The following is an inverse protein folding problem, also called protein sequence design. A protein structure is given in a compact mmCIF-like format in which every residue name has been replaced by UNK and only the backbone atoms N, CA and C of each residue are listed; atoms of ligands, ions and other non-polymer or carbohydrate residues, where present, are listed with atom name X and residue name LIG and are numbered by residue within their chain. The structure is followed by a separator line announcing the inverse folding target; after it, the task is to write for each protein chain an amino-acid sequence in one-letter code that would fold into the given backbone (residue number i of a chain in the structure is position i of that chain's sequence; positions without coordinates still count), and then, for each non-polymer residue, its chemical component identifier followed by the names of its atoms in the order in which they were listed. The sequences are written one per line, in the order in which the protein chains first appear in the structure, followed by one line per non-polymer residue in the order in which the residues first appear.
data_IF_502849841137
#
_entry.id   IF_502849841137
#
_cell.length_a   1.000
_cell.length_b   1.000
_cell.length_c   1.000
_cell.angle_alpha   90.00
_cell.angle_beta   90.00
_cell.angle_gamma   90.00
#
_symmetry.space_group_name_H-M   'P 1'
#
loop_
_entity.id
_entity.type
_entity.pdbx_description
1 polymer ?
#
# COMPACT_ATOMS: atom_id res chain seq x y z
N UNK A 1 -51.76 49.37 17.75
CA UNK A 1 -50.49 50.29 18.10
C UNK A 1 -48.92 50.23 17.17
N UNK A 2 -48.74 51.28 16.44
CA UNK A 2 -47.36 51.07 15.42
C UNK A 2 -46.40 50.95 16.33
N UNK A 3 -45.31 49.76 15.51
CA UNK A 3 -44.20 49.93 16.17
C UNK A 3 -43.25 51.12 16.30
N UNK A 4 -42.93 51.56 17.52
CA UNK A 4 -41.96 52.51 17.82
C UNK A 4 -40.77 52.77 17.45
N UNK A 5 -40.29 53.19 15.89
CA UNK A 5 -39.12 52.78 15.79
C UNK A 5 -38.35 53.48 16.25
N UNK A 6 -36.82 52.76 17.19
CA UNK A 6 -35.48 53.34 17.46
C UNK A 6 -35.14 54.77 16.83
N UNK A 7 -34.50 55.52 17.73
CA UNK A 7 -34.03 56.78 16.85
C UNK A 7 -32.65 56.65 16.35
N UNK A 8 -32.59 57.07 15.53
CA UNK A 8 -30.99 56.17 14.43
C UNK A 8 -29.78 56.99 15.64
N UNK A 9 -29.70 57.46 16.24
CA UNK A 9 -29.00 58.28 17.35
C UNK A 9 -28.86 57.17 17.98
N UNK A 10 -29.82 56.01 18.88
CA UNK A 10 -29.41 55.27 19.78
C UNK A 10 -28.57 53.79 19.17
N UNK A 11 -28.38 53.93 17.61
CA UNK A 11 -28.03 52.64 16.82
C UNK A 11 -26.43 52.61 17.25
N UNK A 12 -25.72 54.32 16.66
CA UNK A 12 -24.33 54.44 16.87
C UNK A 12 -24.25 54.37 18.19
N UNK A 13 -24.56 54.45 19.65
CA UNK A 13 -23.96 54.57 20.64
C UNK A 13 -23.77 52.78 20.75
N UNK A 14 -25.16 52.15 20.69
CA UNK A 14 -24.15 50.50 20.53
C UNK A 14 -22.98 50.06 19.86
N UNK A 15 -23.19 50.59 18.69
CA UNK A 15 -22.16 49.70 17.28
C UNK A 15 -20.57 50.50 17.97
N UNK A 16 -20.31 51.47 18.72
CA UNK A 16 -19.49 51.99 19.54
C UNK A 16 -19.06 51.22 21.06
N UNK A 17 -20.21 50.72 21.53
CA UNK A 17 -19.75 49.83 22.27
C UNK A 17 -19.36 48.69 21.91
N UNK A 18 -19.58 48.28 21.10
CA UNK A 18 -19.07 46.61 20.72
C UNK A 18 -17.65 46.67 19.89
N UNK A 19 -17.01 47.43 19.85
CA UNK A 19 -15.60 47.46 19.01
C UNK A 19 -14.66 47.74 20.59
N UNK A 20 -14.98 46.70 21.51
CA UNK A 20 -14.34 46.47 22.52
C UNK A 20 -13.83 44.80 22.83
N UNK A 21 -14.69 44.09 22.19
CA UNK A 21 -13.84 42.50 21.90
C UNK A 21 -13.41 42.36 20.73
N UNK A 22 -12.23 42.58 20.26
CA UNK A 22 -11.43 42.04 19.20
C UNK A 22 -11.10 40.53 19.83
N UNK A 23 -11.87 39.50 19.12
CA UNK A 23 -11.44 38.12 19.57
C UNK A 23 -9.90 37.92 18.73
N UNK A 24 -8.99 38.19 20.09
CA UNK A 24 -7.93 37.66 20.03
C UNK A 24 -7.66 36.60 19.62
N UNK A 25 -7.14 36.19 18.61
CA UNK A 25 -6.44 34.60 18.11
C UNK A 25 -5.78 34.01 19.41
N UNK A 26 -5.88 32.60 19.67
CA UNK A 26 -5.22 32.15 20.36
C UNK A 26 -3.55 32.77 20.70
N UNK A 27 -3.40 33.05 21.82
CA UNK A 27 -1.95 33.13 22.37
C UNK A 27 -1.10 32.58 22.02
N UNK A 28 -0.17 33.12 21.53
CA UNK A 28 0.83 32.13 21.25
C UNK A 28 1.80 30.57 22.89
N UNK A 29 1.73 29.68 22.47
CA UNK A 29 2.19 29.30 24.08
C UNK A 29 3.32 29.07 23.66
N UNK A 30 3.88 29.59 25.53
CA UNK A 30 5.77 29.59 25.44
C UNK A 30 6.43 28.40 25.34
N UNK A 31 7.53 28.37 25.10
CA UNK A 31 7.92 27.42 25.02
C UNK A 31 8.15 25.98 25.58
N UNK A 32 7.36 26.38 27.11
CA UNK A 32 7.54 25.27 27.75
C UNK A 32 5.90 24.75 28.24
N UNK A 33 5.20 25.41 27.21
CA UNK A 33 3.90 24.93 27.15
C UNK A 33 3.68 24.17 25.37
N UNK A 34 4.56 24.13 24.64
CA UNK A 34 4.65 23.36 23.55
C UNK A 34 4.95 22.08 23.59
N UNK A 35 4.29 21.36 24.21
CA UNK A 35 4.32 20.02 24.00
C UNK A 35 4.75 19.43 22.77
N UNK A 36 6.07 19.71 22.26
CA UNK A 36 6.08 19.01 20.64
C UNK A 36 5.79 17.58 20.90
N UNK A 37 5.49 17.05 20.41
CA UNK A 37 5.02 15.12 20.83
C UNK A 37 5.53 14.96 19.52
N UNK A 38 7.18 14.79 19.84
CA UNK A 38 8.18 14.11 19.15
C UNK A 38 7.85 12.30 19.24
N UNK A 39 6.52 11.99 18.92
CA UNK A 39 6.12 10.87 18.90
C UNK A 39 6.05 10.11 16.82
N UNK A 40 6.80 10.67 16.47
CA UNK A 40 7.37 10.43 15.28
C UNK A 40 8.21 9.04 15.83
N UNK A 41 7.15 7.64 15.58
CA UNK A 41 8.30 6.76 15.32
C UNK A 41 9.65 6.36 14.30
N UNK A 42 10.71 5.81 14.44
CA UNK A 42 11.33 5.80 13.37
C UNK A 42 10.80 5.24 12.27
N UNK A 43 10.92 5.80 11.09
CA UNK A 43 10.98 4.79 9.97
C UNK A 43 10.65 3.66 9.99
N UNK A 44 9.59 2.67 10.17
CA UNK A 44 9.84 1.32 10.35
C UNK A 44 10.20 1.03 8.77
N UNK A 45 10.86 -0.45 8.52
CA UNK A 45 11.59 -0.45 7.44
C UNK A 45 10.28 -1.13 6.83
N UNK A 46 10.24 -0.56 5.24
CA UNK A 46 9.09 -1.29 4.07
C UNK A 46 9.34 -2.32 4.08
N UNK A 47 8.17 -2.50 4.77
CA UNK A 47 7.26 -4.28 4.39
C UNK A 47 7.22 -4.40 3.19
N UNK A 48 7.89 -5.28 2.64
CA UNK A 48 8.11 -5.52 1.36
C UNK A 48 7.64 -6.85 1.39
N UNK A 49 5.75 -6.91 1.41
CA UNK A 49 4.85 -7.88 1.21
C UNK A 49 5.10 -8.48 0.62
N UNK A 50 5.75 -10.12 0.06
CA UNK A 50 5.27 -10.78 -0.93
C UNK A 50 4.16 -11.53 -1.48
N UNK A 51 3.63 -11.80 -2.79
CA UNK A 51 2.59 -12.17 -2.73
C UNK A 51 2.96 -14.00 -2.97
N UNK A 52 1.66 -14.49 -2.83
CA UNK A 52 1.78 -15.98 -2.02
C UNK A 52 2.18 -16.48 -3.51
N UNK A 53 2.05 -16.33 -4.61
CA UNK A 53 2.52 -16.68 -5.78
C UNK A 53 4.21 -16.48 -5.89
N UNK A 54 4.50 -15.24 -5.60
CA UNK A 54 6.23 -15.26 -5.41
C UNK A 54 6.87 -15.78 -4.32
N UNK A 55 6.00 -16.46 -2.99
CA UNK A 55 6.67 -17.55 -2.60
C UNK A 55 6.80 -18.87 -2.88
N UNK A 56 5.37 -19.03 -3.39
CA UNK A 56 5.50 -20.18 -3.74
C UNK A 56 6.69 -21.06 -5.46
N UNK A 57 6.75 -19.65 -6.30
CA UNK A 57 7.26 -19.85 -7.28
C UNK A 57 8.83 -20.03 -6.95
N UNK A 58 9.13 -19.05 -6.02
CA UNK A 58 10.61 -19.06 -5.08
C UNK A 58 10.95 -20.43 -4.43
N UNK A 59 10.42 -21.07 -3.64
CA UNK A 59 10.50 -22.42 -3.52
C UNK A 59 10.22 -23.35 -4.78
N UNK A 60 9.15 -23.78 -5.80
CA UNK A 60 9.42 -24.24 -6.43
C UNK A 60 10.98 -24.63 -7.48
N UNK A 61 11.58 -23.05 -7.35
CA UNK A 61 12.44 -23.07 -8.31
C UNK A 61 13.64 -23.71 -7.50
N UNK A 62 13.43 -23.47 -6.05
CA UNK A 62 14.93 -23.59 -5.64
C UNK A 62 14.36 -25.41 -5.15
N UNK A 63 13.08 -26.12 -5.32
CA UNK A 63 13.71 -27.62 -5.13
C UNK A 63 13.36 -28.19 -6.58
N UNK A 64 13.03 -27.79 -7.91
CA UNK A 64 13.45 -28.33 -8.85
C UNK A 64 14.09 -27.49 -10.10
N UNK A 65 14.37 -26.61 -9.80
CA UNK A 65 15.18 -25.82 -10.64
C UNK A 65 16.90 -26.86 -10.27
N UNK A 66 17.26 -26.78 -11.48
CA UNK A 66 19.00 -27.30 -11.52
C UNK A 66 19.90 -26.05 -12.14
N UNK A 67 21.19 -25.32 -11.15
CA UNK A 67 21.74 -24.54 -12.00
C UNK A 67 23.42 -25.88 -12.54
N UNK A 68 24.28 -25.67 -13.76
CA UNK A 68 25.33 -25.93 -13.78
C UNK A 68 25.95 -25.99 -12.79
N UNK A 69 27.07 -26.51 -11.87
CA UNK A 69 27.93 -26.65 -11.16
C UNK A 69 29.01 -26.40 -11.96
N UNK A 70 29.59 -25.33 -12.04
CA UNK A 70 31.45 -24.57 -12.68
C UNK A 70 32.47 -25.06 -11.72
N UNK A 71 32.16 -26.41 -11.62
CA UNK A 71 33.69 -27.14 -11.83
C UNK A 71 34.16 -27.21 -12.98
N UNK A 72 35.47 -26.80 -12.95
CA UNK A 72 36.54 -26.75 -14.01
C UNK A 72 37.15 -27.93 -14.78
N UNK A 73 35.97 -29.33 -14.30
CA UNK A 73 36.31 -30.46 -14.86
C UNK A 73 35.12 -30.89 -16.00
N UNK A 74 35.20 -31.96 -16.76
CA UNK A 74 35.00 -31.89 -18.11
C UNK A 74 33.36 -32.32 -18.26
N UNK A 75 33.25 -32.81 -16.67
CA UNK A 75 31.35 -33.19 -16.59
C UNK A 75 30.53 -32.00 -16.07
N UNK A 76 29.98 -31.50 -16.26
CA UNK A 76 29.24 -30.23 -16.14
C UNK A 76 27.83 -31.20 -14.94
N UNK A 77 28.49 -31.46 -14.00
CA UNK A 77 27.13 -31.99 -12.92
C UNK A 77 26.32 -30.67 -12.76
N UNK A 78 24.95 -31.20 -12.73
CA UNK A 78 23.93 -29.82 -12.41
C UNK A 78 23.64 -30.89 -10.80
N UNK A 79 23.19 -29.31 -9.98
CA UNK A 79 22.87 -29.00 -8.48
C UNK A 79 21.56 -28.35 -8.54
N UNK A 80 21.45 -28.57 -7.07
CA UNK A 80 20.33 -27.18 -6.86
C UNK A 80 20.58 -26.21 -6.47
N UNK A 81 20.30 -25.20 -6.61
CA UNK A 81 20.03 -23.55 -6.53
C UNK A 81 20.71 -23.88 -5.18
N UNK A 82 20.95 -22.49 -4.67
CA UNK A 82 21.71 -21.68 -3.29
C UNK A 82 20.66 -20.71 -3.41
N UNK A 83 20.59 -19.96 -1.84
CA UNK A 83 19.55 -19.63 -1.41
C UNK A 83 20.35 -17.97 -1.73
N UNK A 84 22.19 -18.19 -2.41
CA UNK A 84 22.53 -16.80 -2.48
C UNK A 84 22.18 -16.66 -4.18
N UNK A 85 22.30 -17.66 -4.69
CA UNK A 85 21.39 -17.35 -6.10
C UNK A 85 20.00 -17.06 -6.54
N UNK A 86 19.01 -17.31 -5.48
CA UNK A 86 17.66 -17.41 -5.45
C UNK A 86 17.64 -16.06 -4.32
N UNK A 87 18.64 -15.50 -4.00
CA UNK A 87 18.34 -13.75 -4.06
C UNK A 87 19.05 -12.85 -4.72
N UNK A 88 20.22 -13.43 -5.37
CA UNK A 88 19.81 -12.75 -6.78
C UNK A 88 19.45 -12.47 -7.64
N UNK A 89 18.16 -13.57 -8.08
CA UNK A 89 17.39 -13.83 -9.30
C UNK A 89 16.36 -13.16 -9.16
N UNK A 90 15.63 -13.59 -7.52
CA UNK A 90 14.15 -12.93 -7.40
C UNK A 90 14.36 -11.49 -6.77
N UNK A 91 15.70 -10.92 -6.32
CA UNK A 91 16.16 -9.74 -5.59
C UNK A 91 15.12 -9.96 -4.28
N UNK A 92 15.04 -11.27 -4.02
CA UNK A 92 14.36 -11.29 -2.15
C UNK A 92 15.80 -11.60 -1.47
N UNK A 93 16.00 -10.86 -0.08
CA UNK A 93 16.76 -10.78 0.99
C UNK A 93 17.06 -12.44 1.05
N UNK A 94 17.34 -13.38 1.09
CA UNK A 94 18.28 -14.77 1.05
C UNK A 94 17.90 -15.11 3.23
N UNK A 95 17.73 -14.16 3.65
CA UNK A 95 17.14 -14.15 5.11
C UNK A 95 15.63 -14.36 4.96
N UNK A 96 15.03 -14.03 3.71
CA UNK A 96 13.62 -14.08 4.39
C UNK A 96 13.27 -15.21 3.49
N UNK A 97 13.82 -15.47 2.43
CA UNK A 97 13.89 -17.01 1.77
C UNK A 97 14.06 -18.28 2.48
N UNK A 98 15.40 -18.16 3.31
CA UNK A 98 15.20 -18.91 4.60
C UNK A 98 14.26 -18.87 5.29
N UNK A 99 13.53 -18.00 5.74
CA UNK A 99 12.32 -17.82 6.51
C UNK A 99 11.31 -19.27 5.93
N UNK A 100 11.20 -18.81 4.62
CA UNK A 100 10.04 -19.29 3.81
C UNK A 100 10.44 -21.00 3.81
N UNK A 101 11.30 -21.36 3.93
CA UNK A 101 12.23 -22.44 3.63
C UNK A 101 11.66 -23.37 4.82
N UNK A 102 11.62 -23.26 6.09
CA UNK A 102 11.28 -23.76 7.39
C UNK A 102 9.83 -24.62 7.15
N UNK A 103 10.02 -25.92 7.73
CA UNK A 103 8.28 -26.70 6.89
C UNK A 103 6.98 -26.31 7.88
N UNK A 104 7.25 -25.32 8.78
CA UNK A 104 6.29 -24.68 8.94
C UNK A 104 5.35 -23.05 8.83
N UNK A 105 6.59 -22.75 7.69
CA UNK A 105 5.90 -21.20 7.19
C UNK A 105 5.74 -22.47 5.88
N UNK A 106 5.96 -22.85 5.28
CA UNK A 106 6.04 -23.66 4.39
C UNK A 106 4.72 -24.10 3.93
N UNK A 107 4.24 -25.22 5.45
CA UNK A 107 3.11 -25.80 5.20
C UNK A 107 2.13 -24.55 5.06
N UNK A 108 2.24 -23.48 5.84
CA UNK A 108 1.39 -22.60 5.88
C UNK A 108 1.16 -21.67 4.68
N UNK A 109 2.33 -21.59 4.03
CA UNK A 109 2.06 -20.44 2.36
C UNK A 109 0.95 -21.69 1.57
N UNK A 110 1.66 -22.88 1.63
CA UNK A 110 0.68 -23.92 0.98
C UNK A 110 -0.57 -24.34 0.90
N UNK A 111 -1.11 -24.46 1.99
CA UNK A 111 -2.32 -24.50 2.70
C UNK A 111 -3.30 -23.07 2.89
N UNK A 112 -2.20 -21.90 2.24
CA UNK A 112 -3.60 -20.34 2.26
C UNK A 112 -4.30 -20.49 1.04
N UNK A 113 -5.16 -21.60 1.34
CA UNK A 113 -5.97 -21.74 0.29
C UNK A 113 -7.22 -20.71 0.37
N UNK A 114 -7.56 -19.59 -0.18
CA UNK A 114 -8.89 -19.01 0.31
C UNK A 114 -8.84 -17.77 0.92
N UNK A 115 -7.25 -17.42 1.71
CA UNK A 115 -6.59 -16.24 2.44
C UNK A 115 -6.26 -15.47 1.29
N UNK A 116 -7.46 -14.49 1.02
CA UNK A 116 -7.26 -13.04 -0.08
C UNK A 116 -6.28 -12.60 -0.74
N UNK A 117 -5.89 -13.25 -2.01
CA UNK A 117 -4.84 -12.85 -3.24
C UNK A 117 -5.19 -11.14 -2.63
N UNK A 118 -3.87 -10.61 -2.60
CA UNK A 118 -4.28 -8.86 -1.90
C UNK A 118 -5.11 -8.37 -2.90
N UNK A 119 -5.37 -7.34 -2.36
CA UNK A 119 -6.63 -6.45 -3.21
C UNK A 119 -6.54 -6.03 -4.46
N UNK A 120 -5.15 -6.46 -5.21
CA UNK A 120 -4.40 -5.83 -6.30
C UNK A 120 -4.75 -7.83 -7.08
N UNK A 121 -4.85 -8.85 -6.72
CA UNK A 121 -4.61 -10.19 -7.45
C UNK A 121 -6.22 -10.37 -7.97
N UNK A 122 -7.34 -10.21 -7.30
CA UNK A 122 -8.74 -10.14 -7.72
C UNK A 122 -8.18 -9.21 -9.83
N UNK A 123 -8.60 -10.43 -10.20
CA UNK A 123 -8.73 -10.19 -11.63
C UNK A 123 -9.81 -9.43 -12.21
N UNK A 124 -9.12 -8.18 -12.02
CA UNK A 124 -10.26 -7.20 -12.71
C UNK A 124 -11.59 -7.04 -13.07
N UNK A 125 -12.52 -7.40 -12.16
CA UNK A 125 -13.73 -8.07 -13.09
C UNK A 125 -14.21 -7.02 -13.81
N UNK A 126 -13.98 -6.70 -15.30
CA UNK A 126 -14.63 -5.73 -16.28
C UNK A 126 -15.50 -5.99 -16.12
N UNK A 127 -16.60 -5.48 -15.27
CA UNK A 127 -17.67 -5.11 -15.70
C UNK A 127 -18.09 -4.05 -17.06
N UNK A 128 -18.26 -4.89 -18.03
CA UNK A 128 -18.74 -4.51 -18.99
C UNK A 128 -20.02 -3.16 -19.12
N UNK A 129 -19.94 -1.87 -19.02
CA UNK A 129 -21.03 -1.07 -18.23
C UNK A 129 -22.17 -1.27 -19.60
N UNK A 130 -21.91 -1.41 -21.00
CA UNK A 130 -22.76 -1.30 -21.80
C UNK A 130 -22.45 -2.49 -22.92
N UNK A 131 -23.06 -3.48 -22.52
CA UNK A 131 -22.41 -4.83 -23.93
C UNK A 131 -22.86 -4.82 -24.62
N UNK A 132 -24.33 -4.31 -25.25
CA UNK A 132 -25.08 -4.18 -26.42
C UNK A 132 -23.60 -3.31 -27.32
N UNK A 133 -23.74 -2.34 -26.86
CA UNK A 133 -22.55 -1.64 -27.71
C UNK A 133 -21.05 -2.13 -27.69
N UNK A 134 -20.72 -2.73 -27.21
CA UNK A 134 -19.04 -3.43 -27.20
C UNK A 134 -19.16 -4.53 -28.18
N UNK A 135 -20.51 -4.92 -28.58
CA UNK A 135 -20.95 -6.40 -29.70
C UNK A 135 -20.95 -5.48 -31.12
N UNK A 136 -21.87 -4.48 -30.79
CA UNK A 136 -21.81 -3.94 -32.12
C UNK A 136 -20.56 -2.92 -32.90
N UNK A 137 -19.40 -2.38 -31.66
CA UNK A 137 -18.41 -1.90 -32.53
C UNK A 137 -17.36 -3.13 -32.66
N UNK A 138 -17.01 -4.36 -32.10
CA UNK A 138 -16.76 -5.30 -32.39
C UNK A 138 -17.11 -6.10 -34.06
N UNK A 139 -18.55 -6.30 -34.12
CA UNK A 139 -18.67 -6.68 -35.07
C UNK A 139 -18.54 -5.86 -36.29
N UNK A 140 -18.43 -4.62 -36.27
CA UNK A 140 -17.87 -3.27 -37.22
C UNK A 140 -16.87 -3.65 -37.01
N UNK A 141 -15.86 -3.78 -36.35
CA UNK A 141 -14.40 -3.85 -36.41
C UNK A 141 -13.45 -5.15 -37.29
N UNK A 142 -14.33 -6.41 -36.94
CA UNK A 142 -14.36 -7.71 -37.71
C UNK A 142 -14.44 -7.46 -39.56
N UNK A 143 -15.96 -6.89 -39.83
CA UNK A 143 -16.19 -6.62 -41.25
C UNK A 143 -15.47 -5.96 -41.72
N UNK A 144 -14.42 -5.22 -41.34
CA UNK A 144 -13.36 -4.08 -42.04
C UNK A 144 -11.76 -5.04 -42.53
#
# INVERSE_FOLDING_TARGET
MPPTRTPLRQLKEKDANERGLRHRGPQPKSLNQQKIRLMVTPKQRVERTYTRWQKIEVLNWLEFYQVPNDMRNMTIKMRAPTLDEASAFFKIPKSTIGRWRKPEVLQKIVQQVGGDGSHRDTPATFMCLWPEMELKLFEAFIVR
#
